data_IF_139666187325
#
_entry.id   IF_139666187325
#
_cell.length_a   1.000
_cell.length_b   1.000
_cell.length_c   1.000
_cell.angle_alpha   90.00
_cell.angle_beta   90.00
_cell.angle_gamma   90.00
#
_symmetry.space_group_name_H-M   'P 1'
#
loop_
_entity.id
_entity.type
_entity.pdbx_description
1 polymer ?
#
# COMPACT_ATOMS: atom_id res chain seq x y z
N UNK A 1 -25.58 -16.99 9.43
CA UNK A 1 -24.60 -17.03 10.72
C UNK A 1 -22.89 -16.83 9.86
N UNK A 2 -22.70 -17.03 8.57
CA UNK A 2 -21.65 -17.60 7.82
C UNK A 2 -20.42 -16.72 7.94
N UNK A 3 -20.93 -15.15 7.79
CA UNK A 3 -20.42 -14.15 7.46
C UNK A 3 -20.62 -13.16 8.45
N UNK A 4 -20.31 -12.81 9.67
CA UNK A 4 -19.97 -11.61 10.20
C UNK A 4 -19.32 -10.51 9.47
N UNK A 5 -19.71 -9.47 9.17
CA UNK A 5 -19.00 -8.12 8.46
C UNK A 5 -18.36 -7.67 9.58
N UNK A 6 -16.75 -8.58 9.01
CA UNK A 6 -15.49 -7.94 9.92
C UNK A 6 -15.47 -6.51 10.02
N UNK A 7 -15.67 -5.86 10.97
CA UNK A 7 -15.31 -4.64 10.97
C UNK A 7 -13.80 -3.33 10.75
N UNK A 8 -14.45 -2.60 9.87
CA UNK A 8 -13.23 -2.06 9.53
C UNK A 8 -12.04 -2.19 9.79
N UNK A 9 -11.99 -1.80 10.87
CA UNK A 9 -11.13 -1.82 12.39
C UNK A 9 -10.44 -2.79 12.52
N UNK A 10 -10.67 -3.89 12.28
CA UNK A 10 -10.26 -5.11 12.39
C UNK A 10 -9.89 -6.06 11.05
N UNK A 11 -9.81 -5.03 9.90
CA UNK A 11 -9.26 -5.72 8.71
C UNK A 11 -7.82 -5.03 8.77
N UNK A 12 -6.64 -5.78 8.15
CA UNK A 12 -5.55 -5.55 8.11
C UNK A 12 -4.70 -6.20 6.46
N UNK A 13 -4.48 -5.33 5.65
CA UNK A 13 -3.86 -5.93 4.36
C UNK A 13 -2.70 -5.86 3.95
N UNK A 14 -1.73 -6.88 4.24
CA UNK A 14 -0.41 -7.29 4.09
C UNK A 14 0.07 -7.38 2.37
N UNK A 15 0.68 -6.48 1.28
CA UNK A 15 1.00 -6.52 0.57
C UNK A 15 2.12 -6.76 -0.02
N UNK A 16 2.67 -6.98 -1.45
CA UNK A 16 4.30 -6.63 -1.29
C UNK A 16 4.26 -6.21 -2.68
N UNK A 17 5.75 -5.08 -3.27
CA UNK A 17 5.73 -4.94 -4.19
C UNK A 17 4.23 -4.00 -4.76
N UNK A 18 4.24 -4.41 -6.46
CA UNK A 18 2.66 -3.59 -7.36
C UNK A 18 1.63 -4.07 -6.05
N UNK A 19 1.50 -5.05 -5.33
CA UNK A 19 0.56 -5.67 -4.47
C UNK A 19 0.21 -4.58 -3.75
N UNK A 20 1.26 -3.46 -2.87
CA UNK A 20 1.14 -2.31 -2.11
C UNK A 20 0.22 -1.46 -2.55
N UNK A 21 -0.10 -1.00 -3.93
CA UNK A 21 -0.73 -0.22 -4.66
C UNK A 21 -2.23 -0.60 -4.52
N UNK A 22 -1.97 -2.35 -4.90
CA UNK A 22 -3.74 -2.32 -5.32
C UNK A 22 -4.40 -2.45 -3.75
N UNK A 23 -3.59 -2.94 -2.67
CA UNK A 23 -3.98 -2.65 -1.30
C UNK A 23 -4.58 -1.26 -1.27
N UNK A 24 -4.13 -0.20 -1.71
CA UNK A 24 -4.47 1.07 -1.57
C UNK A 24 -5.86 1.52 -2.33
N UNK A 25 -5.89 0.73 -3.52
CA UNK A 25 -6.98 0.74 -4.47
C UNK A 25 -8.28 -0.20 -4.78
N UNK A 26 -7.55 -1.11 -3.55
CA UNK A 26 -8.58 -1.59 -2.86
C UNK A 26 -9.51 -0.87 -1.93
N UNK A 27 -8.92 -0.06 -0.86
CA UNK A 27 -9.08 0.57 0.41
C UNK A 27 -10.29 1.28 0.04
N UNK A 28 -9.75 2.46 -1.35
CA UNK A 28 -10.88 3.58 -1.87
C UNK A 28 -12.41 2.70 -2.62
N UNK A 29 -12.23 1.43 -2.55
CA UNK A 29 -13.24 0.16 -3.30
C UNK A 29 -14.28 0.17 -2.18
N UNK A 30 -13.49 -0.19 -0.43
CA UNK A 30 -14.04 -0.53 0.29
C UNK A 30 -14.20 0.33 1.32
N UNK A 31 -14.32 1.78 1.09
CA UNK A 31 -14.17 3.08 1.74
C UNK A 31 -13.95 3.04 3.12
N UNK A 32 -12.06 2.63 2.93
CA UNK A 32 -11.04 2.94 3.95
C UNK A 32 -11.16 1.16 4.57
N UNK A 33 -9.40 0.93 4.47
CA UNK A 33 -9.17 -0.48 5.34
C UNK A 33 -8.83 -0.04 7.09
N UNK A 34 -8.84 -0.84 8.12
CA UNK A 34 -8.16 -0.47 8.84
C UNK A 34 -6.67 -0.71 9.16
N UNK A 35 -5.85 -1.06 8.51
CA UNK A 35 -4.60 -1.07 8.37
C UNK A 35 -3.94 -1.58 6.84
N UNK A 36 -3.20 -1.09 6.67
CA UNK A 36 -2.00 -1.78 5.34
C UNK A 36 -1.00 -1.48 5.75
N UNK A 37 -0.14 -2.79 5.39
CA UNK A 37 1.19 -3.32 5.12
C UNK A 37 1.77 -2.86 3.84
N UNK A 38 2.56 -2.13 3.25
CA UNK A 38 3.31 -2.50 2.57
C UNK A 38 4.76 -2.76 2.17
N UNK A 39 5.00 -4.50 1.79
CA UNK A 39 6.50 -4.37 1.80
C UNK A 39 6.94 -4.15 0.62
N UNK A 40 7.92 -3.11 0.65
CA UNK A 40 8.83 -2.27 -0.45
C UNK A 40 7.31 -2.43 -1.64
N UNK A 41 6.99 -1.13 -1.74
CA UNK A 41 6.13 -1.11 -2.56
C UNK A 41 6.89 -0.70 -4.11
N UNK A 42 6.25 -0.56 -5.77
CA UNK A 42 7.00 -0.55 -6.27
C UNK A 42 7.05 0.65 -7.25
N UNK A 43 8.27 1.32 -7.04
CA UNK A 43 8.25 2.52 -7.92
C UNK A 43 8.37 2.91 -8.80
N UNK A 44 8.69 1.61 -9.72
CA UNK A 44 7.95 1.83 -11.60
C UNK A 44 6.72 2.23 -11.99
N UNK A 45 5.98 2.71 -12.40
CA UNK A 45 4.51 3.15 -12.76
C UNK A 45 3.99 3.91 -11.65
N UNK A 46 4.60 3.67 -10.63
CA UNK A 46 3.65 4.85 -9.20
C UNK A 46 4.18 5.71 -8.77
N UNK A 47 5.96 6.10 -8.77
CA UNK A 47 6.52 6.98 -8.64
C UNK A 47 5.80 8.59 -9.51
N UNK A 48 5.63 9.84 -8.59
CA UNK A 48 4.61 11.41 -9.20
C UNK A 48 3.80 10.79 -9.66
N UNK A 49 2.85 9.43 -9.37
CA UNK A 49 1.81 8.96 -9.72
C UNK A 49 0.48 9.97 -8.64
N UNK A 50 -0.77 10.07 -8.84
CA UNK A 50 -1.93 10.32 -8.14
C UNK A 50 -2.16 9.13 -6.90
N UNK A 51 -2.67 10.10 -5.51
CA UNK A 51 -2.68 8.85 -4.29
C UNK A 51 -3.79 8.32 -5.30
N UNK A 52 -4.67 8.53 -5.98
CA UNK A 52 -5.79 7.27 -6.22
C UNK A 52 -5.11 6.25 -7.09
N UNK A 53 -3.47 6.01 -7.11
CA UNK A 53 -3.27 5.02 -7.98
C UNK A 53 -1.87 4.10 -7.45
N UNK A 54 -1.20 5.47 -6.72
CA UNK A 54 -0.39 4.69 -5.41
C UNK A 54 -0.91 4.60 -4.39
N UNK A 55 -0.05 4.02 -3.69
CA UNK A 55 -0.11 3.33 -2.31
C UNK A 55 0.14 4.82 -1.60
N UNK A 56 -1.21 5.32 -0.78
CA UNK A 56 -0.72 6.54 0.59
C UNK A 56 -1.45 5.93 1.69
N UNK A 57 -0.72 6.97 2.88
CA UNK A 57 -1.05 7.23 3.56
C UNK A 57 -2.54 7.60 4.06
N UNK A 58 -3.41 7.56 3.14
CA UNK A 58 -4.96 8.03 3.30
C UNK A 58 -6.01 6.75 3.16
N UNK A 59 -4.99 5.92 2.35
CA UNK A 59 -5.87 4.35 2.38
C UNK A 59 -6.38 3.58 3.32
N UNK A 60 -5.91 3.91 4.45
CA UNK A 60 -6.30 3.21 6.07
C UNK A 60 -6.03 4.13 7.10
N UNK A 61 -6.45 3.19 8.40
CA UNK A 61 -6.50 4.53 9.31
C UNK A 61 -5.46 4.67 10.03
N UNK A 62 -4.35 3.41 9.54
CA UNK A 62 -2.73 3.20 9.98
C UNK A 62 -1.76 2.41 8.32
N UNK A 63 -0.92 2.95 7.54
CA UNK A 63 -0.39 2.20 6.31
C UNK A 63 1.32 2.71 6.89
N UNK A 64 1.66 1.49 7.36
CA UNK A 64 3.22 1.26 7.54
C UNK A 64 3.59 0.47 5.93
N UNK A 65 5.15 1.11 6.20
CA UNK A 65 5.83 0.46 4.99
C UNK A 65 7.27 0.17 4.95
N UNK A 66 8.02 -1.14 4.73
CA UNK A 66 9.36 -1.55 4.97
C UNK A 66 9.42 -1.47 3.36
N UNK A 67 11.03 -0.44 3.30
CA UNK A 67 11.55 -0.35 2.13
C UNK A 67 13.01 -1.28 2.50
N UNK A 68 13.04 -2.09 1.69
CA UNK A 68 14.12 -3.07 1.63
C UNK A 68 14.66 -3.09 -0.05
N UNK A 69 14.23 -2.53 -1.13
CA UNK A 69 14.88 -2.07 -2.55
C UNK A 69 14.55 -0.82 -2.99
N UNK A 70 14.77 -0.07 -2.20
CA UNK A 70 14.55 1.73 -2.15
C UNK A 70 16.08 2.09 -2.99
N UNK A 71 16.39 1.28 -3.63
CA UNK A 71 18.23 2.11 -4.70
C UNK A 71 17.41 2.67 -5.85
N UNK A 72 18.36 2.63 -6.78
CA UNK A 72 18.12 3.31 -8.33
C UNK A 72 17.86 2.09 -9.23
N UNK A 73 16.58 2.40 -10.05
CA UNK A 73 16.28 1.31 -10.76
C UNK A 73 17.67 0.51 -12.46
N UNK A 74 18.64 1.42 -11.74
CA UNK A 74 19.89 0.83 -12.50
C UNK A 74 20.11 -0.02 -12.09
N UNK A 75 20.39 -0.16 -10.57
CA UNK A 75 20.85 -0.73 -9.70
C UNK A 75 19.45 -2.33 -9.35
N UNK A 76 18.86 -2.23 -10.56
CA UNK A 76 17.70 -3.19 -10.14
C UNK A 76 16.63 -3.11 -9.63
N UNK A 77 16.94 -2.11 -8.44
CA UNK A 77 16.00 -1.77 -7.51
C UNK A 77 14.26 -1.46 -8.51
N UNK A 78 13.22 -2.23 -7.57
CA UNK A 78 12.36 -2.15 -7.72
C UNK A 78 11.40 -0.84 -6.74
N UNK A 79 11.93 -0.95 -5.73
CA UNK A 79 11.12 -0.26 -4.38
C UNK A 79 11.21 1.09 -4.46
N UNK A 80 10.14 1.76 -3.83
CA UNK A 80 9.96 3.24 -3.40
C UNK A 80 10.87 3.52 -2.32
N UNK A 81 11.65 5.02 -3.36
CA UNK A 81 12.46 5.92 -2.50
C UNK A 81 11.80 6.43 -1.60
N UNK A 82 10.49 6.67 -2.15
CA UNK A 82 9.69 7.54 -1.32
C UNK A 82 8.57 7.57 0.11
N UNK A 83 8.86 7.75 0.92
CA UNK A 83 7.97 7.47 2.09
C UNK A 83 6.37 8.12 1.82
N UNK A 84 5.66 6.85 1.70
CA UNK A 84 3.86 6.79 1.39
C UNK A 84 3.03 6.28 2.67
N UNK A 85 3.56 6.00 3.98
CA UNK A 85 3.22 5.51 4.96
C UNK A 85 2.84 6.87 5.94
N UNK A 86 2.44 6.83 7.14
CA UNK A 86 2.48 7.26 8.27
C UNK A 86 3.79 7.49 8.88
#
# INVERSE_FOLDING_TARGET
EKYAATMRQNSHIIRHTRGSHLAGSAAAILKTLGRIKGCDPAEPYFLNMPTTVSLAHSDADYVDVILSDATDIMFIAFGMSHSVGH
#
